data_IF_894778080839
#
_entry.id   IF_894778080839
#
_cell.length_a   1.000
_cell.length_b   1.000
_cell.length_c   1.000
_cell.angle_alpha   90.00
_cell.angle_beta   90.00
_cell.angle_gamma   90.00
#
_symmetry.space_group_name_H-M   'P 1'
#
loop_
_entity.id
_entity.type
_entity.pdbx_description
1 polymer ?
#
# COMPACT_ATOMS: atom_id res chain seq x y z
N UNK A 1 -15.30 26.76 -29.95
CA UNK A 1 -14.80 25.42 -30.26
C UNK A 1 -13.52 25.71 -29.22
N UNK A 2 -13.49 26.52 -28.08
CA UNK A 2 -12.78 26.89 -27.48
C UNK A 2 -12.26 25.81 -26.23
N UNK A 3 -13.42 25.56 -25.13
CA UNK A 3 -13.41 24.46 -24.26
C UNK A 3 -12.88 22.68 -24.23
N UNK A 4 -12.97 22.48 -25.46
CA UNK A 4 -11.97 21.15 -26.10
C UNK A 4 -10.32 21.67 -26.03
N UNK A 5 -9.84 22.60 -26.70
CA UNK A 5 -8.41 23.44 -26.21
C UNK A 5 -8.12 23.73 -25.08
N UNK A 6 -9.10 23.98 -24.01
CA UNK A 6 -8.66 24.47 -22.57
C UNK A 6 -8.39 22.97 -21.98
N UNK A 7 -9.54 21.81 -21.80
CA UNK A 7 -9.36 20.68 -21.58
C UNK A 7 -8.14 19.66 -21.71
N UNK A 8 -7.42 20.04 -23.00
CA UNK A 8 -6.46 19.53 -23.36
C UNK A 8 -4.92 20.34 -22.97
N UNK A 9 -5.11 21.35 -22.83
CA UNK A 9 -4.35 22.24 -22.00
C UNK A 9 -4.54 22.53 -20.50
N UNK A 10 -5.17 21.45 -19.79
CA UNK A 10 -5.22 21.44 -18.04
C UNK A 10 -4.18 20.80 -17.64
N UNK A 11 -3.24 21.00 -17.54
CA UNK A 11 -1.79 20.31 -16.87
C UNK A 11 -2.50 19.62 -15.48
N UNK A 12 -3.63 19.71 -15.27
CA UNK A 12 -4.40 18.95 -13.67
C UNK A 12 -4.22 16.86 -13.93
N UNK A 13 -3.75 16.87 -15.17
CA UNK A 13 -3.89 14.95 -15.32
C UNK A 13 -2.01 14.74 -14.77
N UNK A 14 -1.03 15.83 -15.32
CA UNK A 14 0.73 15.21 -14.46
C UNK A 14 0.74 15.63 -12.96
N UNK A 15 -0.22 16.57 -12.52
CA UNK A 15 -0.31 16.94 -10.80
C UNK A 15 -1.00 15.63 -10.43
N UNK A 16 -2.08 15.20 -11.15
CA UNK A 16 -2.59 14.06 -10.18
C UNK A 16 -1.61 12.64 -10.19
N UNK A 17 -1.35 12.58 -11.17
CA UNK A 17 0.07 11.18 -11.61
C UNK A 17 1.16 11.20 -10.39
N UNK A 18 1.13 12.70 -10.57
CA UNK A 18 2.61 13.24 -9.21
C UNK A 18 2.20 12.28 -7.86
N UNK A 19 0.69 12.84 -7.40
CA UNK A 19 0.29 12.66 -6.34
C UNK A 19 -0.20 10.97 -6.07
N UNK A 20 -0.62 10.40 -7.08
CA UNK A 20 -0.99 8.96 -6.94
C UNK A 20 0.17 8.40 -7.24
N UNK A 21 1.07 8.47 -6.93
CA UNK A 21 2.54 7.63 -7.66
C UNK A 21 3.40 7.79 -6.00
N UNK A 22 3.19 8.74 -5.65
CA UNK A 22 3.34 8.96 -4.20
C UNK A 22 2.88 8.22 -3.24
N UNK A 23 1.39 8.24 -3.39
CA UNK A 23 0.47 7.46 -2.18
C UNK A 23 0.44 6.24 -2.70
N UNK A 24 0.81 5.94 -3.63
CA UNK A 24 0.82 4.39 -4.25
C UNK A 24 1.83 3.51 -3.65
N UNK A 25 3.29 4.44 -3.65
CA UNK A 25 4.73 4.36 -2.90
C UNK A 25 4.36 3.45 -0.88
N UNK A 26 3.69 4.89 -1.02
CA UNK A 26 3.30 4.31 0.80
C UNK A 26 2.68 3.43 0.83
N UNK A 27 1.48 3.22 0.30
CA UNK A 27 0.06 2.11 0.22
C UNK A 27 0.89 1.07 -0.11
N UNK A 28 1.85 0.69 -0.67
CA UNK A 28 2.82 -0.66 -1.42
C UNK A 28 4.04 -0.79 0.02
N UNK A 29 4.49 0.30 0.46
CA UNK A 29 5.13 0.37 2.24
C UNK A 29 4.30 -0.42 2.73
N UNK A 30 3.33 -0.02 3.35
CA UNK A 30 2.41 -0.31 4.42
C UNK A 30 1.84 -1.84 4.59
N UNK A 31 1.58 -2.29 2.94
CA UNK A 31 0.97 -3.43 2.83
C UNK A 31 2.20 -4.42 2.99
N UNK A 32 3.46 -3.90 2.89
CA UNK A 32 4.48 -4.68 2.46
C UNK A 32 4.96 -5.00 4.36
N UNK A 33 4.94 -4.01 4.95
CA UNK A 33 4.97 -4.02 6.62
C UNK A 33 4.17 -4.85 6.90
N UNK A 34 2.99 -4.84 7.29
CA UNK A 34 1.68 -5.55 8.02
C UNK A 34 2.00 -7.05 7.65
N UNK A 35 2.28 -7.55 6.34
CA UNK A 35 2.42 -9.13 5.81
C UNK A 35 4.08 -9.48 6.56
N UNK A 36 4.73 -8.78 6.55
CA UNK A 36 5.88 -8.93 7.73
C UNK A 36 5.83 -9.03 9.56
N UNK A 37 4.69 -8.20 9.57
CA UNK A 37 4.50 -7.87 11.10
C UNK A 37 3.18 -9.58 11.15
N UNK A 38 2.59 -9.67 10.16
CA UNK A 38 1.69 -10.63 10.13
C UNK A 38 2.33 -11.99 10.25
N UNK A 39 3.20 -12.38 9.41
CA UNK A 39 4.12 -13.94 9.89
C UNK A 39 4.46 -14.21 11.33
N UNK A 40 5.24 -12.76 11.51
CA UNK A 40 6.02 -12.22 12.97
C UNK A 40 4.58 -12.75 13.84
N UNK A 41 3.41 -12.46 13.86
CA UNK A 41 2.53 -12.69 14.53
C UNK A 41 2.56 -14.31 14.59
N UNK A 42 1.88 -14.59 13.39
CA UNK A 42 1.28 -16.31 13.44
C UNK A 42 2.79 -17.37 13.84
N UNK A 43 4.20 -16.64 13.54
CA UNK A 43 5.30 -17.53 14.49
C UNK A 43 5.15 -17.57 15.91
N UNK A 44 4.85 -16.26 16.23
CA UNK A 44 4.53 -15.98 17.56
C UNK A 44 3.58 -17.43 18.37
N UNK A 45 2.15 -16.97 17.60
CA UNK A 45 0.90 -18.13 17.73
C UNK A 45 1.30 -19.59 17.83
N UNK A 46 1.69 -19.35 16.63
CA UNK A 46 2.44 -21.32 15.96
C UNK A 46 3.09 -22.02 17.57
N UNK A 47 4.34 -21.02 18.27
CA UNK A 47 5.46 -21.11 18.92
C UNK A 47 4.38 -21.05 20.32
N UNK A 48 3.26 -20.53 20.55
CA UNK A 48 2.55 -20.70 21.87
C UNK A 48 1.86 -21.79 21.88
N UNK A 49 1.28 -22.22 21.11
CA UNK A 49 0.28 -23.31 20.39
C UNK A 49 0.79 -24.48 20.51
N UNK A 50 2.75 -24.74 20.32
CA UNK A 50 3.34 -25.88 20.41
C UNK A 50 3.65 -26.19 21.36
N UNK A 51 3.98 -25.05 22.54
CA UNK A 51 3.92 -24.73 23.76
C UNK A 51 3.22 -25.19 24.37
N UNK A 52 1.83 -24.54 24.60
CA UNK A 52 1.08 -25.30 25.28
C UNK A 52 0.02 -26.87 24.77
N UNK A 53 0.39 -27.22 23.56
CA UNK A 53 0.00 -29.35 23.01
C UNK A 53 1.25 -30.15 23.44
N UNK A 54 2.43 -29.38 23.91
CA UNK A 54 3.08 -30.39 24.91
C UNK A 54 4.27 -31.01 24.12
N UNK A 55 4.57 -30.03 22.91
CA UNK A 55 6.19 -29.97 22.85
C UNK A 55 7.03 -29.77 23.90
#
# INVERSE_FOLDING_TARGET
MNTLKRFLKSEDGPTATEYAVMLSLIIVACIATVQLLGSSVNDMFASVADTLDGG
#
